data_IF_857966971371
#
_entry.id   IF_857966971371
#
_cell.length_a   1.000
_cell.length_b   1.000
_cell.length_c   1.000
_cell.angle_alpha   90.00
_cell.angle_beta   90.00
_cell.angle_gamma   90.00
#
_symmetry.space_group_name_H-M   'P 1'
#
loop_
_entity.id
_entity.type
_entity.pdbx_description
1 polymer ?
#
# COMPACT_ATOMS: atom_id res chain seq x y z
N UNK A 1 -42.67 -13.43 28.11
CA UNK A 1 -42.64 -12.01 27.63
C UNK A 1 -43.55 -10.60 28.69
N UNK A 2 -42.35 -9.88 29.59
CA UNK A 2 -43.19 -8.84 30.37
C UNK A 2 -43.52 -7.26 29.34
N UNK A 3 -44.98 -7.53 29.17
CA UNK A 3 -45.62 -6.75 28.19
C UNK A 3 -44.97 -5.37 28.97
N UNK A 4 -45.18 -4.76 30.14
CA UNK A 4 -45.00 -3.98 31.30
C UNK A 4 -43.65 -3.28 30.84
N UNK A 5 -43.26 -4.20 30.85
CA UNK A 5 -41.44 -3.95 30.20
C UNK A 5 -41.41 -3.19 28.81
N UNK A 6 -42.32 -3.77 28.04
CA UNK A 6 -42.33 -3.63 26.59
C UNK A 6 -42.92 -2.18 26.57
N UNK A 7 -43.97 -1.51 27.30
CA UNK A 7 -44.85 -0.72 27.44
C UNK A 7 -43.80 0.72 27.50
N UNK A 8 -42.67 0.26 28.82
CA UNK A 8 -41.64 1.35 29.45
C UNK A 8 -40.71 1.83 28.13
N UNK A 9 -40.69 1.02 28.00
CA UNK A 9 -39.16 0.46 26.39
C UNK A 9 -39.72 0.95 25.06
N UNK A 10 -40.82 1.25 25.50
CA UNK A 10 -41.97 2.40 23.90
C UNK A 10 -41.89 3.29 24.13
N UNK A 11 -42.11 3.89 25.45
CA UNK A 11 -42.25 5.02 25.89
C UNK A 11 -40.70 6.02 25.84
N UNK A 12 -39.60 5.36 26.26
CA UNK A 12 -38.01 5.21 26.38
C UNK A 12 -38.13 5.40 24.79
N UNK A 13 -38.28 4.45 24.04
CA UNK A 13 -37.80 4.85 22.33
C UNK A 13 -38.69 6.19 21.54
N UNK A 14 -39.87 6.56 22.47
CA UNK A 14 -40.40 7.89 21.50
C UNK A 14 -39.73 9.13 22.35
N UNK A 15 -38.58 8.84 23.38
CA UNK A 15 -38.12 9.84 24.12
C UNK A 15 -36.43 10.09 23.36
N UNK A 16 -36.28 9.05 22.41
CA UNK A 16 -35.25 8.68 21.99
C UNK A 16 -33.81 8.17 22.72
N UNK A 17 -34.09 7.73 23.99
CA UNK A 17 -32.89 7.82 25.32
C UNK A 17 -33.03 5.71 25.32
N UNK A 18 -33.39 4.96 24.14
CA UNK A 18 -33.54 3.58 23.76
C UNK A 18 -31.48 2.91 23.38
N UNK A 19 -31.31 1.69 24.16
CA UNK A 19 -30.06 1.12 23.91
C UNK A 19 -30.25 0.36 22.29
N UNK A 20 -29.11 0.33 21.73
CA UNK A 20 -29.46 -0.74 20.54
C UNK A 20 -29.75 -1.77 20.70
N UNK A 21 -29.59 -2.52 21.92
CA UNK A 21 -30.09 -3.68 22.42
C UNK A 21 -31.18 -3.63 23.02
N UNK A 22 -32.12 -2.71 23.53
CA UNK A 22 -33.42 -2.29 23.82
C UNK A 22 -34.32 -2.09 22.77
N UNK A 23 -33.72 -1.73 21.60
CA UNK A 23 -34.27 -1.53 20.53
C UNK A 23 -34.55 -2.99 19.86
N UNK A 24 -33.76 -3.91 19.53
CA UNK A 24 -33.21 -5.01 19.39
C UNK A 24 -34.62 -6.28 19.96
N UNK A 25 -34.50 -5.87 21.23
CA UNK A 25 -35.83 -6.27 21.84
C UNK A 25 -37.15 -6.13 21.40
N UNK A 26 -37.49 -5.02 20.92
CA UNK A 26 -38.21 -4.03 20.67
C UNK A 26 -38.86 -4.81 19.03
N UNK A 27 -37.54 -4.86 18.31
CA UNK A 27 -37.94 -5.28 16.95
C UNK A 27 -37.94 -6.94 16.82
N UNK A 28 -37.39 -7.66 17.46
CA UNK A 28 -37.92 -9.36 18.16
C UNK A 28 -39.35 -9.42 18.68
N UNK A 29 -39.91 -8.94 19.55
CA UNK A 29 -41.07 -8.48 20.29
C UNK A 29 -42.01 -8.67 19.03
N UNK A 30 -42.12 -7.38 18.31
CA UNK A 30 -43.40 -7.01 17.05
C UNK A 30 -42.86 -8.01 16.29
N UNK A 31 -41.80 -8.31 15.54
CA UNK A 31 -41.47 -9.73 14.91
C UNK A 31 -42.18 -10.70 14.90
N UNK A 32 -42.99 -11.26 15.96
CA UNK A 32 -43.45 -12.03 16.49
C UNK A 32 -44.87 -12.38 16.31
N UNK A 33 -45.92 -13.10 16.00
CA UNK A 33 -47.31 -12.90 15.68
C UNK A 33 -48.27 -12.78 16.71
N UNK A 34 -47.70 -13.09 18.21
CA UNK A 34 -48.79 -13.04 19.23
C UNK A 34 -48.27 -11.49 20.11
N UNK A 35 -49.20 -10.17 19.31
CA UNK A 35 -48.59 -8.94 20.06
C UNK A 35 -50.44 -8.80 20.36
N UNK A 36 -50.16 -8.19 21.88
CA UNK A 36 -51.72 -7.48 22.43
C UNK A 36 -52.46 -6.54 21.48
N UNK A 37 -53.76 -6.51 21.22
CA UNK A 37 -53.97 -5.39 20.60
C UNK A 37 -53.70 -3.97 20.80
N UNK A 38 -53.31 -4.24 21.93
CA UNK A 38 -52.87 -2.70 22.72
C UNK A 38 -51.51 -2.01 22.00
N UNK A 39 -50.68 -2.70 21.57
CA UNK A 39 -49.34 -2.76 21.01
C UNK A 39 -49.52 -3.00 19.69
N UNK A 40 -50.32 -3.94 18.82
CA UNK A 40 -50.64 -4.54 17.56
C UNK A 40 -50.73 -2.76 16.95
N UNK A 41 -51.42 -1.62 16.94
CA UNK A 41 -50.90 -0.21 16.32
C UNK A 41 -49.45 0.09 16.07
N UNK A 42 -48.66 -0.33 16.80
CA UNK A 42 -47.33 -0.15 16.42
C UNK A 42 -46.43 -0.92 15.73
N UNK A 43 -46.87 -2.64 15.22
CA UNK A 43 -46.02 -3.41 15.30
C UNK A 43 -45.85 -2.81 13.40
N UNK A 44 -46.25 -2.22 12.70
CA UNK A 44 -46.22 -1.56 11.48
C UNK A 44 -44.70 -0.83 11.33
N UNK A 45 -44.61 0.05 12.27
CA UNK A 45 -43.35 0.51 12.36
C UNK A 45 -42.16 -0.75 12.42
N UNK A 46 -41.87 -1.24 12.91
CA UNK A 46 -40.80 -1.93 13.97
C UNK A 46 -40.77 -3.59 12.35
N UNK A 47 -42.11 -3.41 11.96
CA UNK A 47 -42.07 -4.90 10.75
C UNK A 47 -41.56 -3.93 9.53
N UNK A 48 -41.69 -2.94 9.18
CA UNK A 48 -41.30 -2.12 7.67
C UNK A 48 -39.65 -1.83 8.01
N UNK A 49 -39.21 -1.48 9.52
CA UNK A 49 -37.82 -1.55 9.37
C UNK A 49 -37.16 -2.88 9.30
N UNK A 50 -37.97 -4.24 9.32
CA UNK A 50 -37.22 -5.30 9.54
C UNK A 50 -37.59 -5.93 8.05
N UNK A 51 -38.38 -5.56 7.16
CA UNK A 51 -38.44 -5.76 6.17
C UNK A 51 -37.73 -5.47 4.82
N UNK A 52 -38.03 -3.99 4.48
CA UNK A 52 -37.57 -3.12 3.69
C UNK A 52 -35.97 -3.18 3.40
N UNK A 53 -35.46 -3.02 4.18
CA UNK A 53 -34.04 -2.79 3.75
C UNK A 53 -33.01 -3.55 3.30
N UNK A 54 -33.74 -5.11 3.02
CA UNK A 54 -33.72 -5.55 1.52
C UNK A 54 -33.98 -5.67 0.08
N UNK A 55 -35.09 -4.94 0.41
CA UNK A 55 -35.97 -4.46 -1.13
C UNK A 55 -35.90 -3.14 -1.57
N UNK A 56 -35.47 -2.35 -1.12
CA UNK A 56 -35.17 -0.70 -1.60
C UNK A 56 -33.94 -0.44 -1.39
N UNK A 57 -32.59 -0.65 -1.75
CA UNK A 57 -31.73 -0.48 -1.83
C UNK A 57 -31.31 0.70 -2.46
N UNK A 58 -30.86 1.59 -2.47
CA UNK A 58 -30.02 2.79 -3.49
C UNK A 58 -28.87 2.23 -4.78
N UNK A 59 -29.40 2.65 -5.72
CA UNK A 59 -28.66 2.26 -6.37
C UNK A 59 -26.77 2.55 -6.25
N UNK A 60 -26.40 1.83 -7.14
CA UNK A 60 -24.74 2.23 -6.80
C UNK A 60 -24.35 3.58 -7.57
N UNK A 61 -25.25 3.98 -8.35
CA UNK A 61 -25.10 5.44 -8.61
C UNK A 61 -25.66 6.30 -7.45
N UNK A 62 -26.00 5.82 -6.45
CA UNK A 62 -26.25 7.25 -5.52
C UNK A 62 -24.98 6.83 -4.30
N UNK A 63 -24.82 6.00 -4.27
CA UNK A 63 -23.64 5.31 -3.47
C UNK A 63 -22.01 6.61 -4.02
N UNK A 64 -21.98 6.29 -5.43
CA UNK A 64 -20.90 6.83 -6.36
C UNK A 64 -20.87 8.44 -6.21
N UNK A 65 -22.08 8.67 -5.79
CA UNK A 65 -22.19 10.28 -5.90
C UNK A 65 -22.58 10.94 -4.44
N UNK A 66 -22.49 10.21 -3.45
CA UNK A 66 -22.26 10.58 -1.68
C UNK A 66 -21.00 10.32 -1.53
N UNK A 67 -20.13 9.17 -2.11
CA UNK A 67 -18.70 9.21 -2.12
C UNK A 67 -18.03 9.96 -2.84
N UNK A 68 -18.76 10.39 -3.76
CA UNK A 68 -17.69 12.36 -4.63
C UNK A 68 -18.11 13.30 -4.13
N UNK A 69 -19.51 13.31 -3.40
CA UNK A 69 -19.60 14.84 -2.54
C UNK A 69 -18.42 14.77 -1.17
N UNK A 70 -18.19 13.81 -0.67
CA UNK A 70 -17.39 13.42 0.12
C UNK A 70 -16.14 13.32 0.44
N UNK A 71 -15.30 12.98 -1.02
CA UNK A 71 -14.02 12.57 -1.24
C UNK A 71 -13.52 14.08 -1.94
N UNK A 72 -13.40 14.95 -0.31
CA UNK A 72 -12.30 16.16 -0.71
C UNK A 72 -10.98 15.52 -1.63
N UNK A 73 -10.92 16.10 -2.85
CA UNK A 73 -9.90 15.52 -3.68
C UNK A 73 -8.19 15.77 -3.05
N UNK A 74 -8.01 14.90 -1.98
CA UNK A 74 -6.75 14.17 -2.10
C UNK A 74 -5.69 14.46 -2.49
N UNK A 75 -5.69 16.02 -3.05
CA UNK A 75 -3.84 16.10 -4.09
C UNK A 75 -2.58 15.50 -3.99
N UNK A 76 -2.93 13.78 -4.46
CA UNK A 76 -1.88 13.16 -4.08
C UNK A 76 -0.97 13.83 -5.33
N UNK A 77 0.31 14.73 -4.98
CA UNK A 77 1.11 15.39 -5.56
C UNK A 77 2.54 13.96 -5.49
N UNK A 78 2.07 12.64 -6.15
CA UNK A 78 3.02 11.67 -6.53
C UNK A 78 3.44 11.73 -8.09
N UNK A 79 4.58 13.06 -8.07
CA UNK A 79 5.18 13.30 -9.27
C UNK A 79 6.29 11.69 -9.36
N UNK A 80 5.76 11.42 -10.45
CA UNK A 80 6.43 9.65 -10.74
C UNK A 80 7.95 10.49 -10.99
N UNK A 81 8.74 10.43 -10.61
CA UNK A 81 10.25 10.91 -11.54
C UNK A 81 10.91 9.43 -11.79
N UNK A 82 11.67 9.49 -13.06
CA UNK A 82 12.29 8.51 -13.67
C UNK A 82 12.84 8.03 -13.38
N UNK A 83 13.60 7.01 -13.18
CA UNK A 83 15.13 6.32 -13.12
C UNK A 83 16.13 7.67 -13.76
N UNK A 84 15.85 7.69 -15.07
CA UNK A 84 16.86 9.01 -15.97
C UNK A 84 17.22 10.04 -15.47
N UNK A 85 15.96 10.94 -14.88
CA UNK A 85 15.96 11.96 -14.08
C UNK A 85 16.93 12.32 -13.22
N UNK A 86 16.94 10.86 -11.87
CA UNK A 86 18.25 10.89 -11.44
C UNK A 86 19.81 10.81 -11.40
N UNK A 87 19.61 10.13 -12.51
CA UNK A 87 21.63 10.13 -13.43
C UNK A 87 21.66 11.43 -14.07
N UNK A 88 20.59 12.36 -14.72
CA UNK A 88 20.77 13.19 -15.29
C UNK A 88 22.21 14.28 -14.61
N UNK A 89 21.90 14.47 -13.35
CA UNK A 89 22.80 15.52 -12.85
C UNK A 89 24.19 14.96 -12.76
N UNK A 90 24.61 13.70 -12.36
CA UNK A 90 26.09 12.64 -12.84
C UNK A 90 26.61 12.88 -14.30
N UNK A 91 25.44 12.67 -15.21
CA UNK A 91 26.08 13.44 -16.45
C UNK A 91 26.24 14.53 -16.85
N UNK A 92 26.14 15.70 -15.91
CA UNK A 92 26.08 16.86 -16.08
C UNK A 92 27.64 17.03 -15.32
N UNK A 93 27.91 16.46 -14.50
CA UNK A 93 28.81 16.72 -13.72
C UNK A 93 30.27 15.97 -14.45
N UNK A 94 29.87 15.07 -14.94
CA UNK A 94 31.03 14.23 -16.19
C UNK A 94 30.99 14.88 -17.28
N UNK A 95 30.29 15.55 -17.95
CA UNK A 95 30.66 16.52 -18.85
C UNK A 95 31.66 17.61 -18.79
N UNK A 96 31.66 18.72 -17.83
CA UNK A 96 32.34 19.18 -17.27
C UNK A 96 33.70 18.77 -17.18
N UNK A 97 33.86 17.57 -16.61
CA UNK A 97 35.18 16.92 -16.18
C UNK A 97 35.50 16.63 -17.63
N UNK A 98 35.08 16.06 -18.44
CA UNK A 98 35.01 15.96 -19.91
C UNK A 98 35.83 16.99 -20.79
N UNK A 99 35.34 18.05 -20.49
CA UNK A 99 35.82 19.61 -21.19
C UNK A 99 37.15 19.61 -20.75
N UNK A 100 36.76 19.83 -19.70
CA UNK A 100 37.85 20.32 -18.48
C UNK A 100 39.39 19.48 -18.93
N UNK A 101 39.24 18.40 -19.11
CA UNK A 101 40.34 17.53 -19.33
C UNK A 101 40.68 17.71 -20.63
N UNK A 102 39.69 17.84 -21.91
CA UNK A 102 39.82 17.54 -22.98
C UNK A 102 40.47 18.94 -23.46
N UNK A 103 40.35 20.03 -22.94
CA UNK A 103 41.00 21.43 -22.65
C UNK A 103 42.33 21.61 -22.58
N UNK A 104 42.68 20.69 -21.38
CA UNK A 104 43.74 20.70 -20.57
C UNK A 104 44.53 19.64 -21.67
N UNK A 105 44.52 18.80 -22.12
CA UNK A 105 44.97 18.09 -23.61
C UNK A 105 45.50 18.81 -24.41
N UNK A 106 44.56 19.42 -24.98
CA UNK A 106 44.53 20.20 -26.31
C UNK A 106 45.83 21.41 -26.05
N UNK A 107 45.72 21.76 -24.95
CA UNK A 107 46.69 22.94 -24.94
C UNK A 107 48.03 22.60 -24.81
N UNK A 108 48.60 21.69 -24.01
CA UNK A 108 49.71 21.32 -24.24
C UNK A 108 50.00 20.98 -25.47
N UNK A 109 49.20 19.88 -26.45
CA UNK A 109 49.87 20.00 -27.90
C UNK A 109 49.38 21.26 -28.51
N UNK A 110 48.85 22.43 -28.35
CA UNK A 110 49.35 23.64 -29.06
C UNK A 110 50.11 24.40 -28.53
N UNK A 111 51.24 24.23 -27.01
CA UNK A 111 52.18 25.01 -27.12
C UNK A 111 53.48 24.11 -28.10
N UNK A 112 53.17 22.86 -28.50
CA UNK A 112 54.44 21.92 -28.96
C UNK A 112 53.95 22.31 -30.81
N UNK A 113 54.48 23.64 -31.07
CA UNK A 113 54.86 23.68 -32.46
C UNK A 113 55.48 22.74 -33.41
N UNK A 114 54.76 21.68 -33.33
CA UNK A 114 55.71 20.71 -34.76
C UNK A 114 54.67 19.66 -34.87
N UNK A 115 53.81 20.07 -36.28
CA UNK A 115 52.98 19.23 -36.80
C UNK A 115 52.20 18.31 -36.39
N UNK A 116 51.06 17.84 -37.22
CA UNK A 116 49.98 16.91 -37.03
C UNK A 116 50.60 15.43 -36.73
N UNK A 117 50.16 14.99 -35.55
CA UNK A 117 50.50 13.63 -35.37
C UNK A 117 48.85 13.45 -35.34
N UNK A 118 48.62 12.87 -36.40
CA UNK A 118 47.35 11.86 -36.58
C UNK A 118 47.12 10.57 -35.37
N UNK A 119 46.24 10.17 -35.28
CA UNK A 119 45.86 9.22 -33.70
C UNK A 119 46.92 7.97 -34.04
N UNK A 120 47.58 8.41 -32.69
CA UNK A 120 48.20 6.62 -32.06
C UNK A 120 47.01 5.60 -31.98
N UNK A 121 46.55 5.12 -33.07
CA UNK A 121 46.17 4.17 -33.20
C UNK A 121 46.94 3.21 -33.98
N UNK A 122 48.00 2.28 -32.89
CA UNK A 122 49.39 1.92 -33.29
C UNK A 122 49.01 0.41 -32.24
N UNK A 123 48.64 -0.54 -32.81
CA UNK A 123 48.31 -2.17 -32.93
C UNK A 123 49.69 -2.63 -32.74
N UNK A 124 50.38 -2.58 -31.43
CA UNK A 124 51.55 -3.49 -31.55
C UNK A 124 51.21 -5.05 -31.26
N UNK A 125 51.43 -5.91 -32.66
CA UNK A 125 51.85 -7.68 -32.17
C UNK A 125 52.91 -8.14 -31.68
N UNK A 126 52.75 -8.73 -30.64
CA UNK A 126 53.27 -10.08 -30.76
C UNK A 126 54.97 -9.68 -29.46
N UNK A 127 54.94 -9.30 -28.29
CA UNK A 127 56.15 -9.39 -27.56
C UNK A 127 55.38 -10.97 -26.39
N UNK A 128 55.18 -12.14 -26.88
CA UNK A 128 55.62 -13.39 -25.72
C UNK A 128 56.35 -13.10 -25.25
N UNK A 129 56.95 -12.83 -23.62
CA UNK A 129 57.43 -13.28 -22.57
C UNK A 129 56.97 -12.81 -21.50
N UNK A 130 56.83 -14.33 -20.90
CA UNK A 130 56.69 -14.66 -19.53
C UNK A 130 55.91 -14.21 -18.64
N UNK A 131 54.65 -15.16 -18.45
CA UNK A 131 53.60 -14.90 -17.64
C UNK A 131 54.47 -14.54 -15.64
N UNK A 132 54.68 -13.30 -15.06
CA UNK A 132 54.66 -13.43 -13.83
C UNK A 132 53.27 -13.70 -13.28
N UNK A 133 52.85 -14.69 -12.96
CA UNK A 133 51.34 -15.29 -12.48
C UNK A 133 51.41 -14.36 -10.88
N UNK A 134 50.78 -13.53 -10.82
CA UNK A 134 50.51 -12.98 -9.65
C UNK A 134 48.82 -12.99 -9.67
N UNK A 135 48.51 -14.48 -9.29
CA UNK A 135 47.42 -14.88 -8.79
C UNK A 135 47.78 -14.75 -7.14
N UNK A 136 47.91 -13.55 -6.66
CA UNK A 136 47.73 -14.03 -5.32
C UNK A 136 46.38 -13.99 -4.71
N UNK A 137 46.04 -15.46 -4.85
CA UNK A 137 45.13 -16.44 -3.92
C UNK A 137 44.86 -14.88 -2.25
N UNK A 138 43.79 -15.15 -1.54
CA UNK A 138 43.36 -14.60 -0.63
C UNK A 138 43.18 -13.13 -0.26
N UNK A 139 41.57 -12.51 0.58
CA UNK A 139 40.91 -12.97 1.04
C UNK A 139 39.74 -13.34 0.90
N UNK A 140 38.68 -13.52 0.08
CA UNK A 140 36.94 -13.34 0.63
C UNK A 140 36.77 -13.54 1.91
N UNK A 141 36.88 -12.51 2.67
CA UNK A 141 36.30 -12.97 4.03
C UNK A 141 34.74 -12.93 3.82
N UNK A 142 34.05 -14.62 4.38
CA UNK A 142 33.04 -14.38 3.81
C UNK A 142 32.39 -14.27 5.61
N UNK A 143 31.67 -13.24 6.12
CA UNK A 143 31.61 -12.90 7.11
C UNK A 143 30.01 -13.52 7.46
N UNK A 144 30.30 -14.43 8.57
CA UNK A 144 29.29 -15.98 8.63
C UNK A 144 28.43 -14.88 9.91
N UNK A 145 27.35 -14.52 9.36
CA UNK A 145 26.14 -14.33 10.06
C UNK A 145 25.70 -15.76 11.12
N UNK A 146 25.90 -15.50 12.34
CA UNK A 146 25.14 -16.94 13.23
C UNK A 146 23.96 -16.71 12.32
N UNK A 147 22.59 -18.23 11.78
CA UNK A 147 21.90 -17.88 11.93
C UNK A 147 21.15 -18.39 12.93
N UNK A 148 20.30 -17.29 13.61
CA UNK A 148 19.64 -17.80 14.66
C UNK A 148 18.36 -18.11 14.76
N UNK A 149 18.39 -19.65 15.06
CA UNK A 149 16.89 -21.02 14.82
C UNK A 149 15.81 -20.25 15.45
N UNK A 150 15.11 -19.64 14.57
CA UNK A 150 14.04 -19.25 15.06
C UNK A 150 13.11 -21.11 14.41
N UNK A 151 12.37 -21.38 15.22
CA UNK A 151 11.87 -22.91 14.79
C UNK A 151 10.23 -22.26 14.07
N UNK A 152 9.88 -22.86 12.96
CA UNK A 152 9.05 -22.47 12.40
C UNK A 152 7.79 -23.40 13.41
N UNK A 153 7.25 -22.62 14.19
CA UNK A 153 5.39 -23.35 14.80
C UNK A 153 5.23 -23.73 13.65
N UNK A 154 4.63 -24.69 13.26
CA UNK A 154 3.61 -25.44 12.50
C UNK A 154 2.59 -24.53 13.04
N UNK A 155 2.04 -23.88 12.04
CA UNK A 155 0.10 -23.90 12.18
C UNK A 155 -0.89 -25.51 12.23
N UNK A 156 -1.23 -25.52 13.29
CA UNK A 156 -2.22 -26.84 13.38
C UNK A 156 -2.98 -26.57 13.33
N UNK A 157 -4.04 -26.97 12.76
CA UNK A 157 -5.92 -26.45 12.17
C UNK A 157 -6.59 -27.30 13.39
N UNK A 158 -7.56 -26.73 13.51
CA UNK A 158 -8.62 -27.16 14.69
C UNK A 158 -9.42 -28.42 13.79
N UNK A 159 -9.77 -29.35 14.56
CA UNK A 159 -10.94 -30.40 14.88
C UNK A 159 -11.93 -30.10 16.24
N UNK A 160 -12.76 -28.80 16.30
CA UNK A 160 -14.22 -29.50 16.29
C UNK A 160 -14.59 -30.92 16.65
N UNK A 161 -15.04 -30.68 18.09
CA UNK A 161 -16.33 -32.10 18.03
C UNK A 161 -16.13 -32.75 19.30
N UNK A 162 -16.99 -32.93 20.37
CA UNK A 162 -17.63 -33.64 21.25
C UNK A 162 -16.70 -34.18 22.51
N UNK A 163 -17.49 -34.24 23.66
CA UNK A 163 -18.96 -34.88 23.98
C UNK A 163 -19.60 -34.19 25.34
#
# INVERSE_FOLDING_TARGET
MDYNYIKQLLERYWACETTVEEESILKAFFSQKSVPAELAKYQALFVYEATEPKTDVLGDDFDARMLAMTEEPKQVKARVITMTQRLRPLFKAAAVVAIILTLSNAFQMSFDNNGPVIGRGATNYNRIQQMHSVARADSAVLDTMPQSNVQPSEVCTTPIMKR
#
